data_IF_174047044232
#
_entry.id   IF_174047044232
#
_cell.length_a   1.000
_cell.length_b   1.000
_cell.length_c   1.000
_cell.angle_alpha   90.00
_cell.angle_beta   90.00
_cell.angle_gamma   90.00
#
_symmetry.space_group_name_H-M   'P 1'
#
loop_
_entity.id
_entity.type
_entity.pdbx_description
1 polymer ?
#
# COMPACT_ATOMS: atom_id res chain seq x y z
N UNK A 1 10.71 -21.86 -10.45
CA UNK A 1 9.80 -20.91 -9.79
C UNK A 1 10.38 -19.33 -9.29
N UNK A 2 10.19 -18.63 -10.03
CA UNK A 2 10.20 -16.78 -10.19
C UNK A 2 9.05 -16.18 -9.26
N UNK A 3 9.76 -15.69 -7.98
CA UNK A 3 9.50 -14.59 -7.45
C UNK A 3 9.88 -13.82 -7.08
N UNK A 4 8.71 -12.19 -7.55
CA UNK A 4 9.23 -11.00 -7.43
C UNK A 4 8.69 -10.28 -5.96
N UNK A 5 9.85 -10.13 -4.68
CA UNK A 5 10.00 -9.80 -3.87
C UNK A 5 9.73 -7.90 -3.20
N UNK A 6 9.48 -7.43 -4.32
CA UNK A 6 9.64 -5.88 -4.48
C UNK A 6 8.61 -5.37 -5.38
N UNK A 7 7.46 -5.41 -5.13
CA UNK A 7 6.21 -5.12 -5.83
C UNK A 7 5.27 -3.60 -5.15
N UNK A 8 4.71 -3.24 -5.93
CA UNK A 8 4.00 -1.91 -4.60
C UNK A 8 2.50 -2.19 -5.52
N UNK A 9 1.26 -2.04 -4.85
CA UNK A 9 -0.17 -2.15 -5.14
C UNK A 9 -0.24 -0.80 -4.01
N UNK A 10 -1.84 -0.42 -4.54
CA UNK A 10 -2.59 0.64 -3.90
C UNK A 10 -4.16 0.31 -4.20
N UNK A 11 -5.00 0.82 -3.18
CA UNK A 11 -6.21 0.40 -3.96
C UNK A 11 -6.46 1.37 -5.14
N UNK A 12 -7.33 1.35 -6.54
CA UNK A 12 -8.28 2.21 -7.09
C UNK A 12 -8.50 3.55 -6.34
N UNK A 13 -9.01 3.23 -4.99
CA UNK A 13 -9.57 4.63 -5.16
C UNK A 13 -9.81 4.56 -2.98
N UNK A 14 -9.72 6.01 -2.62
CA UNK A 14 -9.93 6.04 -0.90
C UNK A 14 -10.21 7.43 -0.84
N UNK A 15 -10.74 7.63 0.10
CA UNK A 15 -11.62 8.49 0.88
C UNK A 15 -10.55 10.25 0.69
N UNK A 16 -11.38 11.11 0.32
CA UNK A 16 -10.25 12.43 0.79
C UNK A 16 -9.37 12.68 2.45
N UNK A 17 -8.43 12.22 2.30
CA UNK A 17 -7.62 12.01 3.65
C UNK A 17 -7.62 13.77 4.21
N UNK A 18 -7.55 14.65 3.08
CA UNK A 18 -6.79 16.20 3.75
C UNK A 18 -8.15 16.03 4.37
N UNK A 19 -9.12 16.21 3.48
CA UNK A 19 -10.40 16.73 3.82
C UNK A 19 -11.08 15.98 5.21
N UNK A 20 -10.81 14.33 5.39
CA UNK A 20 -11.32 13.40 6.63
C UNK A 20 -10.30 13.88 7.81
N UNK A 21 -9.17 14.54 7.68
CA UNK A 21 -8.42 14.68 8.78
C UNK A 21 -8.17 15.95 9.23
N UNK A 22 -8.40 16.70 8.43
CA UNK A 22 -8.01 18.37 8.63
C UNK A 22 -7.35 18.98 8.44
N UNK A 23 -5.70 18.16 7.57
CA UNK A 23 -4.50 18.64 7.45
C UNK A 23 -4.27 18.71 5.93
N UNK A 24 -3.21 19.05 5.24
CA UNK A 24 -2.79 18.52 3.95
C UNK A 24 -1.49 17.50 4.09
N UNK A 25 -0.96 16.79 3.05
CA UNK A 25 -0.24 16.15 2.57
C UNK A 25 -0.11 14.30 2.40
N UNK A 26 -1.29 14.27 2.09
CA UNK A 26 -1.53 12.67 1.89
C UNK A 26 -1.84 12.65 0.57
N UNK A 27 -1.46 11.53 0.28
CA UNK A 27 -1.53 11.14 -1.26
C UNK A 27 -3.37 11.37 -1.75
N UNK A 28 -3.58 11.62 -2.83
CA UNK A 28 -4.78 10.82 -3.47
C UNK A 28 -4.47 10.60 -5.04
N UNK A 29 -5.33 9.70 -5.71
CA UNK A 29 -5.52 9.93 -7.26
C UNK A 29 -6.25 10.25 -7.55
N UNK A 30 -5.96 11.34 -8.64
CA UNK A 30 -6.69 11.46 -9.82
C UNK A 30 -6.94 10.58 -11.22
N UNK A 31 -7.90 9.90 -11.37
CA UNK A 31 -8.16 9.11 -12.28
C UNK A 31 -8.14 10.21 -13.96
N UNK A 32 -7.05 10.37 -14.63
CA UNK A 32 -7.68 11.00 -15.91
C UNK A 32 -7.83 10.01 -16.91
N UNK A 33 -7.86 8.35 -17.13
CA UNK A 33 -8.02 7.71 -18.12
C UNK A 33 -8.09 6.51 -17.39
N UNK A 34 -8.91 5.42 -18.03
CA UNK A 34 -9.48 3.98 -17.40
C UNK A 34 -7.94 3.11 -17.15
N UNK A 35 -6.90 3.72 -17.72
CA UNK A 35 -5.34 3.16 -17.38
C UNK A 35 -4.25 3.50 -16.75
N UNK A 36 -4.83 4.91 -16.13
CA UNK A 36 -3.66 5.68 -15.67
C UNK A 36 -4.24 7.08 -14.54
N UNK A 37 -3.49 7.27 -13.55
CA UNK A 37 -3.88 7.82 -12.57
C UNK A 37 -3.15 9.05 -12.20
N UNK A 38 -2.40 10.38 -11.89
CA UNK A 38 -1.68 11.03 -10.99
C UNK A 38 -1.86 10.78 -9.42
N UNK A 39 -0.48 10.59 -9.07
CA UNK A 39 -0.51 10.49 -7.51
C UNK A 39 -0.32 12.09 -7.40
N UNK A 40 -1.22 12.55 -6.45
CA UNK A 40 -1.35 13.95 -6.26
C UNK A 40 -0.94 14.29 -5.00
N UNK A 41 -0.51 15.23 -4.33
CA UNK A 41 0.58 15.65 -3.13
C UNK A 41 0.17 17.10 -2.90
N UNK A 42 -0.06 17.81 -1.73
CA UNK A 42 -0.20 19.35 -1.86
C UNK A 42 -0.30 19.63 -3.10
N UNK A 43 -1.92 19.30 -3.88
CA UNK A 43 -2.00 20.60 -5.29
C UNK A 43 -1.20 19.78 -6.14
N UNK A 44 -0.17 19.28 -6.04
CA UNK A 44 1.22 18.93 -6.91
C UNK A 44 0.70 17.44 -7.25
N UNK A 45 1.16 16.98 -9.00
CA UNK A 45 1.62 16.23 -9.40
C UNK A 45 2.78 15.51 -9.20
N UNK A 46 2.87 14.59 -8.43
CA UNK A 46 4.07 13.29 -7.70
C UNK A 46 4.66 12.43 -8.95
N UNK A 47 3.58 12.24 -9.28
CA UNK A 47 3.63 10.52 -10.35
C UNK A 47 2.68 10.25 -11.34
N UNK A 48 2.70 9.88 -12.42
CA UNK A 48 1.92 9.34 -13.33
C UNK A 48 1.59 7.67 -12.89
N UNK A 49 0.94 7.15 -12.77
CA UNK A 49 0.93 5.68 -12.55
C UNK A 49 -0.05 4.80 -13.43
N UNK A 50 0.12 3.83 -14.06
CA UNK A 50 -0.64 2.57 -14.34
C UNK A 50 -1.33 1.89 -13.86
N UNK A 51 -2.49 1.59 -14.77
CA UNK A 51 -3.28 0.55 -14.08
C UNK A 51 -2.39 -0.85 -13.14
N UNK A 52 -1.72 -1.12 -13.68
CA UNK A 52 -0.98 -2.15 -12.53
C UNK A 52 -0.45 -2.06 -11.50
N UNK A 53 -0.96 -0.68 -11.11
CA UNK A 53 -0.34 -0.26 -9.88
C UNK A 53 -1.63 -0.50 -8.61
N UNK A 54 -2.74 -0.71 -9.05
CA UNK A 54 -3.88 -1.11 -8.87
C UNK A 54 -4.83 -2.23 -9.39
N UNK A 55 -4.88 -2.53 -10.69
CA UNK A 55 -5.54 -3.56 -11.16
C UNK A 55 -4.70 -4.62 -11.34
N UNK A 56 -5.59 -6.12 -9.99
CA UNK A 56 -4.27 -7.31 -10.19
C UNK A 56 -4.30 -8.43 -11.30
N UNK A 57 -5.53 -8.01 -12.05
CA UNK A 57 -5.92 -8.91 -13.38
C UNK A 57 -4.79 -8.25 -14.40
N UNK A 58 -4.42 -7.53 -14.64
CA UNK A 58 -3.53 -6.93 -15.43
C UNK A 58 -2.19 -6.87 -14.52
N UNK A 59 -2.05 -6.96 -13.74
CA UNK A 59 -0.44 -7.50 -13.04
C UNK A 59 -0.58 -8.74 -13.41
N UNK A 60 -1.14 -9.64 -13.38
CA UNK A 60 -1.27 -11.27 -13.59
C UNK A 60 -0.46 -11.62 -15.21
N UNK A 61 -1.13 -10.51 -15.80
CA UNK A 61 -0.86 -10.99 -17.63
C UNK A 61 0.62 -10.27 -17.35
N UNK A 62 0.71 -9.22 -17.05
CA UNK A 62 2.24 -8.58 -17.44
C UNK A 62 3.08 -9.63 -16.74
N UNK A 63 3.05 -10.51 -15.68
CA UNK A 63 3.39 -11.35 -15.01
C UNK A 63 3.87 -12.69 -16.01
N UNK A 64 3.20 -13.10 -16.22
CA UNK A 64 3.15 -14.15 -17.52
C UNK A 64 3.75 -13.93 -18.57
N UNK A 65 4.17 -13.33 -19.04
CA UNK A 65 4.51 -12.27 -20.32
C UNK A 65 6.37 -12.40 -19.99
N UNK A 66 6.39 -11.99 -19.03
CA UNK A 66 7.78 -12.05 -17.89
C UNK A 66 8.16 -13.12 -16.99
N UNK A 67 7.19 -13.93 -17.45
CA UNK A 67 7.63 -15.92 -16.43
C UNK A 67 7.56 -15.46 -14.95
N UNK A 68 7.04 -14.94 -13.97
CA UNK A 68 7.14 -14.20 -12.86
C UNK A 68 5.89 -15.17 -12.30
N UNK A 69 6.26 -16.00 -11.28
CA UNK A 69 5.03 -16.82 -11.10
C UNK A 69 4.48 -16.02 -9.92
N UNK A 70 4.98 -16.07 -8.50
CA UNK A 70 4.49 -14.86 -7.51
C UNK A 70 4.72 -13.49 -7.29
N UNK A 71 4.10 -12.76 -7.06
CA UNK A 71 4.84 -11.46 -6.38
C UNK A 71 4.34 -11.23 -4.93
N UNK A 72 5.26 -10.12 -4.22
CA UNK A 72 5.16 -10.08 -2.78
C UNK A 72 4.62 -8.80 -3.00
N UNK A 73 3.32 -8.37 -2.77
CA UNK A 73 2.82 -7.06 -3.10
C UNK A 73 2.83 -6.43 -1.75
N UNK A 74 3.32 -5.08 -1.76
CA UNK A 74 2.93 -4.14 -0.56
C UNK A 74 2.75 -2.67 -0.88
N UNK A 75 2.64 -1.86 -0.05
CA UNK A 75 2.33 -0.36 -0.56
C UNK A 75 3.58 0.25 -0.95
N UNK A 76 3.46 1.58 -1.39
CA UNK A 76 4.45 2.44 -2.51
C UNK A 76 5.27 3.26 -0.32
N UNK A 77 6.41 3.87 -0.57
CA UNK A 77 6.79 4.08 0.67
C UNK A 77 6.24 5.54 0.98
N UNK A 78 5.65 6.08 0.19
CA UNK A 78 5.52 7.35 -0.39
C UNK A 78 3.48 7.44 0.94
N UNK A 79 3.07 5.85 0.55
CA UNK A 79 2.28 5.76 1.55
C UNK A 79 1.98 5.43 3.30
N UNK A 80 3.43 5.38 3.51
CA UNK A 80 3.80 4.90 4.87
C UNK A 80 3.12 6.25 5.96
N UNK A 81 3.36 7.19 5.67
CA UNK A 81 2.87 8.47 6.01
C UNK A 81 2.92 8.28 7.90
N UNK A 82 4.43 8.19 8.00
CA UNK A 82 5.12 8.58 9.72
C UNK A 82 5.32 9.77 10.17
N UNK A 83 4.65 10.67 9.14
CA UNK A 83 4.68 12.11 9.40
C UNK A 83 3.52 12.38 9.93
N UNK A 84 2.47 11.72 9.78
CA UNK A 84 1.32 12.13 10.23
C UNK A 84 0.84 11.81 11.60
N UNK A 85 -0.48 12.01 11.98
CA UNK A 85 -0.71 11.34 13.19
C UNK A 85 -0.89 10.27 13.12
N UNK A 86 -0.44 9.56 14.60
CA UNK A 86 -0.58 7.74 14.35
C UNK A 86 -1.94 8.00 14.02
N UNK A 87 -3.09 7.74 14.92
CA UNK A 87 -4.22 7.54 14.61
C UNK A 87 -5.07 7.42 12.63
N UNK A 88 -4.47 8.59 12.40
CA UNK A 88 -4.73 8.82 10.92
C UNK A 88 -3.77 8.01 10.28
N UNK A 89 -2.38 7.81 10.46
CA UNK A 89 -1.98 6.77 9.88
C UNK A 89 -2.24 5.25 9.92
N UNK A 90 -2.66 5.71 11.49
CA UNK A 90 -3.28 3.63 11.54
C UNK A 90 -4.82 3.54 10.55
N UNK A 91 -5.25 4.45 10.07
CA UNK A 91 -6.62 4.54 9.06
C UNK A 91 -6.34 4.17 8.10
N UNK A 92 -5.21 4.81 7.57
CA UNK A 92 -4.65 4.36 5.92
C UNK A 92 -3.74 3.31 6.26
N UNK A 93 -3.37 2.67 6.99
CA UNK A 93 -2.81 1.24 7.30
C UNK A 93 -3.42 0.16 6.52
N UNK A 94 -4.60 0.83 7.86
CA UNK A 94 -5.61 -0.57 7.67
C UNK A 94 -6.34 -0.33 6.35
N UNK A 95 -6.69 0.62 5.66
CA UNK A 95 -7.34 0.40 4.46
C UNK A 95 -6.44 -0.22 3.32
N UNK A 96 -5.58 0.30 3.53
CA UNK A 96 -4.08 -0.32 2.65
C UNK A 96 -3.82 -2.29 2.84
N UNK A 97 -3.73 -2.40 3.99
CA UNK A 97 -3.96 -4.24 4.42
C UNK A 97 -5.08 -4.64 4.32
N UNK A 98 -5.87 -4.38 4.23
CA UNK A 98 -7.19 -4.63 3.86
C UNK A 98 -7.26 -4.91 2.33
N UNK A 99 -6.98 -4.03 1.70
CA UNK A 99 -6.68 -4.32 0.25
C UNK A 99 -5.83 -5.27 -0.41
N UNK A 100 -4.78 -5.04 0.19
CA UNK A 100 -3.59 -6.15 0.06
C UNK A 100 -3.59 -7.40 0.80
N UNK A 101 -4.78 -7.88 1.65
CA UNK A 101 -5.47 -8.85 2.15
C UNK A 101 -6.30 -9.56 0.97
N UNK A 102 -7.39 -8.74 0.86
CA UNK A 102 -8.23 -9.18 -0.35
C UNK A 102 -7.95 -9.53 -1.60
N UNK A 103 -6.91 -8.54 -2.11
CA UNK A 103 -6.50 -9.04 -3.91
C UNK A 103 -5.40 -10.30 -3.64
N UNK A 104 -5.27 -10.47 -2.23
CA UNK A 104 -4.02 -11.87 -1.93
C UNK A 104 -4.98 -13.06 -2.06
N UNK A 105 -6.50 -13.05 -1.09
CA UNK A 105 -7.26 -13.72 -1.47
C UNK A 105 -7.86 -13.90 -2.39
N UNK A 106 -8.60 -12.90 -3.08
CA UNK A 106 -9.00 -13.50 -4.76
C UNK A 106 -8.00 -14.40 -5.65
N UNK A 107 -6.43 -14.04 -4.99
CA UNK A 107 -5.71 -14.53 -6.34
C UNK A 107 -4.49 -15.48 -5.58
N UNK A 108 -4.74 -16.37 -4.49
CA UNK A 108 -3.59 -16.23 -3.60
C UNK A 108 -2.38 -17.72 -4.51
N UNK A 109 -2.56 -17.78 -5.46
CA UNK A 109 -1.49 -18.28 -6.35
C UNK A 109 -0.38 -17.27 -6.78
N UNK A 110 -1.11 -15.89 -7.07
CA UNK A 110 -0.41 -15.36 -7.97
C UNK A 110 0.37 -14.42 -7.01
N UNK A 111 -0.61 -14.29 -6.05
CA UNK A 111 0.10 -12.82 -4.69
C UNK A 111 0.25 -13.37 -3.60
N UNK A 112 1.16 -12.87 -2.00
CA UNK A 112 1.57 -12.88 -1.48
C UNK A 112 1.63 -11.33 -0.86
N UNK A 113 1.36 -10.85 0.31
CA UNK A 113 0.69 -9.28 1.02
C UNK A 113 2.24 -8.98 1.96
N UNK A 114 2.61 -8.49 2.36
CA UNK A 114 3.57 -7.47 3.32
C UNK A 114 2.17 -6.29 3.88
N UNK A 115 1.85 -6.51 4.84
CA UNK A 115 1.00 -4.79 5.50
C UNK A 115 2.43 -3.98 5.78
N UNK A 116 1.65 -2.80 5.83
CA UNK A 116 2.32 -1.28 6.74
C UNK A 116 1.61 -0.90 8.03
N UNK A 117 2.82 -0.16 8.55
CA UNK A 117 2.60 -0.41 10.13
C UNK A 117 2.97 1.45 10.48
N UNK A 118 1.94 2.19 11.25
CA UNK A 118 1.83 3.46 11.60
C UNK A 118 3.11 3.45 13.23
N UNK A 119 4.50 3.77 12.23
CA UNK A 119 5.92 2.93 13.04
C UNK A 119 5.81 4.63 14.24
N UNK A 120 5.55 5.39 14.05
CA UNK A 120 6.05 6.42 14.79
C UNK A 120 4.80 6.51 16.49
N UNK A 121 4.22 5.27 16.19
CA UNK A 121 3.36 4.93 17.80
C UNK A 121 3.78 3.77 17.72
N UNK A 122 4.67 2.88 19.09
CA UNK A 122 4.95 1.17 18.88
C UNK A 122 3.77 0.77 19.40
N UNK A 123 2.83 1.13 20.29
CA UNK A 123 1.79 0.55 20.79
C UNK A 123 0.37 -0.01 20.15
N UNK A 124 0.52 0.75 18.61
CA UNK A 124 -0.52 0.90 17.94
C UNK A 124 0.01 0.25 16.48
N UNK A 125 1.46 0.60 16.36
CA UNK A 125 2.09 -0.64 15.10
C UNK A 125 2.33 -1.93 15.48
N UNK A 126 2.12 -2.70 17.14
CA UNK A 126 2.20 -4.02 17.67
C UNK A 126 0.62 -4.32 17.41
N UNK A 127 -0.63 -3.65 17.40
CA UNK A 127 -2.05 -4.20 17.55
C UNK A 127 -2.21 -4.12 15.98
N UNK A 128 -1.51 -3.45 14.88
CA UNK A 128 -1.82 -3.80 13.83
C UNK A 128 -0.68 -4.57 12.91
N UNK A 129 0.56 -5.06 13.45
CA UNK A 129 1.51 -5.94 13.08
C UNK A 129 0.19 -7.25 13.27
N UNK A 130 -0.13 -7.52 15.05
CA UNK A 130 -0.84 -8.72 15.18
C UNK A 130 -2.24 -9.09 14.23
N UNK A 131 -2.98 -7.72 13.89
CA UNK A 131 -3.91 -7.92 13.05
C UNK A 131 -3.52 -8.44 11.19
N UNK A 132 -2.64 -7.87 10.94
CA UNK A 132 -1.83 -8.18 9.56
C UNK A 132 -1.40 -9.76 9.41
N UNK A 133 -1.03 -10.15 10.52
CA UNK A 133 -0.66 -11.58 10.63
C UNK A 133 -1.72 -12.42 10.89
N UNK A 134 -2.20 -12.37 12.05
CA UNK A 134 -3.34 -13.01 12.39
C UNK A 134 -4.92 -12.94 11.98
N UNK A 135 -4.77 -11.88 11.58
CA UNK A 135 -6.93 -11.79 11.08
C UNK A 135 -6.83 -11.68 9.77
N UNK A 136 -5.49 -10.79 8.75
CA UNK A 136 -5.41 -10.56 7.51
C UNK A 136 -4.20 -11.87 7.12
N UNK A 137 -3.67 -12.56 7.28
CA UNK A 137 -2.93 -14.32 6.85
C UNK A 137 -1.91 -13.02 5.76
N UNK A 138 -1.37 -12.00 6.32
CA UNK A 138 0.00 -11.23 5.60
C UNK A 138 1.02 -12.35 5.78
N UNK A 139 1.96 -12.38 5.47
CA UNK A 139 3.15 -13.17 5.47
C UNK A 139 4.32 -12.17 6.04
N UNK A 140 3.93 -11.06 6.13
CA UNK A 140 4.77 -9.78 6.95
C UNK A 140 4.66 -8.63 6.67
N UNK A 141 5.37 -7.33 6.75
CA UNK A 141 5.53 -6.50 7.02
C UNK A 141 6.85 -5.66 6.15
N UNK A 142 6.38 -4.78 5.70
CA UNK A 142 7.47 -3.52 5.01
C UNK A 142 7.34 -2.36 5.38
N UNK A 143 8.30 -1.84 6.18
CA UNK A 143 9.06 -0.68 6.72
C UNK A 143 9.56 0.41 5.85
N UNK A 144 9.52 1.26 6.71
CA UNK A 144 11.35 2.46 5.94
C UNK A 144 12.23 2.06 6.41
N UNK A 145 13.44 1.86 6.01
CA UNK A 145 14.60 2.42 7.21
C UNK A 145 14.61 3.52 8.27
N UNK A 146 13.85 4.02 8.58
CA UNK A 146 13.96 5.34 9.14
C UNK A 146 12.66 5.81 9.66
N UNK A 147 12.07 6.28 11.08
CA UNK A 147 11.05 7.00 10.82
C UNK A 147 11.28 8.26 11.59
N UNK A 148 10.67 9.39 10.50
CA UNK A 148 10.95 10.65 10.74
C UNK A 148 12.36 10.99 10.82
N UNK A 149 13.47 10.27 10.04
CA UNK A 149 14.37 11.04 10.06
C UNK A 149 15.15 9.95 11.33
N UNK A 150 14.67 8.98 12.18
CA UNK A 150 15.39 8.54 13.36
C UNK A 150 15.56 6.94 12.56
N UNK A 151 16.74 6.56 12.82
CA UNK A 151 16.84 5.03 12.59
C UNK A 151 16.45 3.95 12.96
N UNK A 152 15.80 2.78 12.57
CA UNK A 152 15.56 1.80 13.70
C UNK A 152 16.03 0.99 14.24
#
# INVERSE_FOLDING_TARGET
MKIDIHTHILPETWPDLDRKFGYSGWISLEHHTKNSAKMMKNGKCFRVIECNCWDPLTRIEECSETNVDVQVLSTVPAMFNYWAKPADTLFVSKLINDHIAMVVDEHPKNFLGLGTLPMQDEKIAIKELERCIKDLGLVGIQIGSNVNGVNL
#
